data_IF_223827870847
#
_entry.id   IF_223827870847
#
_cell.length_a   1.000
_cell.length_b   1.000
_cell.length_c   1.000
_cell.angle_alpha   90.00
_cell.angle_beta   90.00
_cell.angle_gamma   90.00
#
_symmetry.space_group_name_H-M   'P 1'
#
loop_
_entity.id
_entity.type
_entity.pdbx_description
1 polymer ?
#
# COMPACT_ATOMS: atom_id res chain seq x y z
N UNK A 1 -8.79 -14.52 -0.67
CA UNK A 1 -7.10 -14.60 0.26
C UNK A 1 -6.66 -15.50 -0.87
N UNK A 2 -7.21 -16.70 -1.31
CA UNK A 2 -7.01 -17.89 -2.26
C UNK A 2 -5.39 -17.44 -3.11
N UNK A 3 -5.42 -15.75 -3.34
CA UNK A 3 -4.60 -15.35 -4.58
C UNK A 3 -3.28 -14.47 -4.13
N UNK A 4 -3.44 -14.36 -2.41
CA UNK A 4 -2.67 -13.10 -2.31
C UNK A 4 -1.12 -13.64 -2.71
N UNK A 5 -0.47 -14.88 -1.96
CA UNK A 5 0.56 -15.26 -2.18
C UNK A 5 1.20 -14.67 -3.62
N UNK A 6 0.00 -15.41 -4.85
CA UNK A 6 0.45 -15.08 -6.02
C UNK A 6 0.50 -13.23 -6.20
N UNK A 7 -0.24 -12.89 -5.79
CA UNK A 7 -0.41 -11.05 -5.88
C UNK A 7 1.47 -10.72 -5.24
N UNK A 8 1.62 -10.94 -4.24
CA UNK A 8 3.05 -10.55 -3.41
C UNK A 8 3.94 -11.70 -4.13
N UNK A 9 4.15 -12.17 -4.83
CA UNK A 9 5.20 -12.47 -5.55
C UNK A 9 4.83 -11.91 -6.77
N UNK A 10 5.02 -10.90 -7.11
CA UNK A 10 4.71 -10.23 -8.20
C UNK A 10 5.88 -8.98 -8.45
N UNK A 11 6.32 -8.51 -7.69
CA UNK A 11 7.55 -7.96 -7.18
C UNK A 11 8.47 -8.23 -6.11
N UNK A 12 9.35 -7.44 -6.13
CA UNK A 12 10.30 -7.22 -4.74
C UNK A 12 9.93 -6.50 -3.79
N UNK A 13 9.82 -6.83 -2.47
CA UNK A 13 9.29 -5.79 -1.33
C UNK A 13 7.86 -5.74 -1.24
N UNK A 14 7.08 -6.75 -2.29
CA UNK A 14 5.78 -6.89 -2.06
C UNK A 14 5.69 -7.94 -1.22
N UNK A 15 5.65 -7.45 0.37
CA UNK A 15 5.08 -8.61 1.22
C UNK A 15 4.26 -7.34 2.18
N UNK A 16 3.64 -8.18 3.31
CA UNK A 16 3.14 -7.39 4.42
C UNK A 16 3.75 -7.05 5.89
N UNK A 17 3.53 -6.11 6.64
CA UNK A 17 4.36 -6.16 8.24
C UNK A 17 4.09 -7.54 8.63
N UNK A 18 4.66 -8.18 9.57
CA UNK A 18 4.85 -8.91 10.74
C UNK A 18 3.42 -9.22 11.33
N UNK A 19 3.28 -10.58 11.27
CA UNK A 19 1.92 -10.96 11.90
C UNK A 19 0.49 -9.61 11.23
N UNK A 20 0.64 -9.33 9.66
CA UNK A 20 -0.41 -8.52 9.42
C UNK A 20 -1.81 -9.55 9.23
N UNK A 21 -2.80 -9.09 9.77
CA UNK A 21 -4.21 -9.39 9.48
C UNK A 21 -4.15 -9.01 8.02
N UNK A 22 -4.81 -9.81 6.96
CA UNK A 22 -5.28 -9.15 5.83
C UNK A 22 -6.84 -9.03 5.19
N UNK A 23 -7.01 -7.72 5.59
CA UNK A 23 -8.83 -7.23 5.88
C UNK A 23 -9.39 -7.62 4.57
N UNK A 24 -8.87 -7.44 3.02
CA UNK A 24 -9.19 -7.18 1.94
C UNK A 24 -8.44 -7.53 0.82
N UNK A 25 -8.71 -7.85 -0.09
CA UNK A 25 -7.69 -8.01 -1.05
C UNK A 25 -8.72 -7.33 -2.79
N UNK A 26 -8.81 -6.44 -3.14
CA UNK A 26 -9.08 -5.77 -4.52
C UNK A 26 -8.50 -5.15 -5.92
N UNK A 27 -9.14 -5.44 -6.92
CA UNK A 27 -7.99 -4.79 -8.09
C UNK A 27 -7.89 -3.61 -7.65
N UNK A 28 -7.42 -2.79 -8.46
CA UNK A 28 -7.15 -1.26 -8.21
C UNK A 28 -8.01 -0.87 -10.03
N UNK A 29 -9.26 -1.06 -10.37
CA UNK A 29 -9.98 -0.90 -11.35
C UNK A 29 -9.90 0.58 -11.66
N UNK A 30 -9.87 2.03 -10.74
CA UNK A 30 -9.67 3.04 -11.41
C UNK A 30 -7.94 3.59 -12.30
N UNK A 31 -7.26 2.46 -11.81
CA UNK A 31 -5.57 2.51 -12.38
C UNK A 31 -6.05 1.48 -13.68
N UNK A 32 -6.30 0.68 -13.60
CA UNK A 32 -6.23 -0.08 -14.74
C UNK A 32 -7.28 0.11 -15.88
N UNK A 33 -8.24 1.32 -15.68
CA UNK A 33 -9.20 1.89 -16.63
C UNK A 33 -8.50 3.23 -17.27
N UNK A 34 -7.94 3.97 -16.54
CA UNK A 34 -7.10 5.26 -16.69
C UNK A 34 -5.50 4.92 -17.60
N UNK A 35 -5.08 3.90 -17.03
CA UNK A 35 -3.24 3.13 -17.90
C UNK A 35 -3.61 2.33 -19.17
N UNK A 36 -3.95 2.33 -20.25
CA UNK A 36 -3.58 1.75 -21.28
C UNK A 36 -2.90 0.29 -20.70
N UNK A 37 -3.40 -0.77 -20.52
CA UNK A 37 -2.87 -2.42 -20.03
C UNK A 37 -2.34 -2.06 -18.67
N UNK A 38 -3.11 -1.35 -17.61
CA UNK A 38 -2.40 -0.91 -16.21
C UNK A 38 -3.28 -2.22 -15.84
N UNK A 39 -2.55 -2.82 -14.80
CA UNK A 39 -3.52 -4.14 -13.90
C UNK A 39 -2.76 -3.53 -12.50
N UNK A 40 -3.64 -3.80 -11.31
CA UNK A 40 -2.86 -3.60 -9.44
C UNK A 40 -4.24 -4.37 -8.80
N UNK A 41 -3.28 -4.05 -7.59
CA UNK A 41 -4.30 -4.70 -6.67
C UNK A 41 -3.66 -3.67 -5.30
N UNK A 42 -5.41 -3.69 -4.38
CA UNK A 42 -5.30 -3.31 -3.02
C UNK A 42 -5.06 -4.13 -2.32
N UNK A 43 -4.53 -4.43 -1.19
CA UNK A 43 -4.13 -5.04 -0.09
C UNK A 43 -4.34 -4.12 1.16
N UNK A 44 -5.34 -4.48 1.87
CA UNK A 44 -5.97 -3.42 3.41
C UNK A 44 -5.61 -4.68 4.15
N UNK A 45 -5.02 -4.18 5.40
CA UNK A 45 -3.84 -4.88 6.09
C UNK A 45 -4.25 -3.97 7.75
N UNK A 46 -4.02 -4.92 8.79
CA UNK A 46 -3.97 -4.47 10.18
C UNK A 46 -2.90 -5.37 10.47
N UNK A 47 -1.80 -4.28 11.00
CA UNK A 47 -0.96 -4.74 11.80
C UNK A 47 -0.21 -3.97 13.33
N UNK A 48 0.58 -4.38 14.07
CA UNK A 48 0.89 -3.47 15.23
C UNK A 48 2.16 -2.50 14.66
N UNK A 49 1.71 -1.14 15.45
CA UNK A 49 2.63 -0.18 15.11
C UNK A 49 4.49 -0.72 14.84
N UNK A 50 4.73 -1.06 15.58
CA UNK A 50 6.08 -1.77 15.41
C UNK A 50 6.35 -2.49 14.01
N UNK A 51 5.75 -3.46 14.10
CA UNK A 51 6.12 -4.05 12.53
C UNK A 51 5.46 -2.82 11.40
N UNK A 52 4.51 -2.30 11.68
CA UNK A 52 4.32 -1.42 10.56
C UNK A 52 5.62 -0.62 10.10
N UNK A 53 6.16 -0.08 11.10
CA UNK A 53 7.66 0.79 11.43
C UNK A 53 8.60 0.00 10.64
N UNK A 54 8.94 -1.22 11.08
CA UNK A 54 9.96 -2.14 10.59
C UNK A 54 9.72 -2.33 9.51
N UNK A 55 8.73 -3.01 8.80
CA UNK A 55 7.84 -2.73 7.33
C UNK A 55 8.60 -1.86 6.10
N UNK A 56 8.61 -0.53 6.75
CA UNK A 56 8.72 0.76 6.54
C UNK A 56 10.33 1.08 6.08
N UNK A 57 11.20 0.68 7.48
CA UNK A 57 12.35 0.66 6.98
C UNK A 57 13.15 -0.13 6.39
N UNK A 58 12.67 -1.75 6.80
CA UNK A 58 13.03 -2.83 5.54
C UNK A 58 12.89 -2.61 3.94
N UNK A 59 11.38 -2.29 3.63
CA UNK A 59 11.13 -2.82 2.66
C UNK A 59 11.09 -1.18 1.25
N UNK A 60 11.08 0.13 2.17
CA UNK A 60 11.09 1.44 1.29
C UNK A 60 12.32 2.19 1.73
N UNK A 61 13.18 1.77 2.86
CA UNK A 61 14.89 2.41 2.95
C UNK A 61 13.85 3.73 3.52
N UNK A 62 12.90 3.93 3.57
CA UNK A 62 12.27 5.42 4.57
C UNK A 62 12.26 4.61 6.04
N UNK A 63 12.76 5.70 7.06
CA UNK A 63 12.83 5.19 7.93
C UNK A 63 11.96 5.34 9.01
N UNK A 64 11.36 4.16 9.38
CA UNK A 64 10.02 3.43 10.09
C UNK A 64 9.61 4.77 11.29
N UNK A 65 10.57 4.92 12.11
CA UNK A 65 10.67 5.92 13.24
C UNK A 65 9.84 7.00 12.73
N UNK A 66 9.86 7.76 11.93
CA UNK A 66 10.28 9.29 10.73
C UNK A 66 8.10 8.79 9.82
N UNK A 67 7.30 8.10 10.34
CA UNK A 67 6.23 7.84 9.82
C UNK A 67 5.31 9.55 9.88
N UNK A 68 6.10 10.34 9.79
CA UNK A 68 5.54 12.19 10.02
C UNK A 68 5.21 12.71 8.43
N UNK A 69 4.20 13.77 8.69
CA UNK A 69 4.34 14.59 8.07
C UNK A 69 3.02 14.75 7.34
N UNK A 70 2.79 15.83 5.80
CA UNK A 70 1.59 16.39 5.21
C UNK A 70 0.99 15.02 5.52
N UNK A 71 -0.58 15.05 5.26
CA UNK A 71 -1.71 13.96 4.99
C UNK A 71 -1.32 13.66 3.30
N UNK A 72 -1.94 12.54 3.24
CA UNK A 72 -1.86 11.75 1.61
C UNK A 72 -2.71 12.70 1.22
N UNK A 73 -2.83 12.98 -0.15
CA UNK A 73 -4.21 13.72 -0.64
C UNK A 73 -4.77 13.02 -1.99
N UNK A 74 -6.35 13.20 -1.97
CA UNK A 74 -6.87 12.38 -2.96
C UNK A 74 -6.09 13.16 -4.42
N UNK A 75 -6.32 12.11 -5.37
CA UNK A 75 -5.70 11.80 -6.65
C UNK A 75 -4.50 12.28 -6.92
N UNK A 76 -3.62 11.72 -5.87
CA UNK A 76 -2.21 11.66 -5.53
C UNK A 76 -2.11 10.33 -7.02
N UNK A 77 -0.96 10.43 -7.48
CA UNK A 77 -0.60 8.76 -8.39
C UNK A 77 -0.89 8.08 -7.17
N UNK A 78 -1.59 6.77 -7.47
CA UNK A 78 -1.09 5.24 -6.60
C UNK A 78 -2.38 5.08 -5.54
N UNK A 79 -3.36 6.38 -5.15
CA UNK A 79 -4.30 6.33 -4.36
C UNK A 79 -5.76 5.96 -5.17
N UNK A 80 -5.55 6.19 -6.73
CA UNK A 80 -7.45 6.34 -7.46
C UNK A 80 -8.18 5.62 -6.75
N UNK A 81 -7.60 4.29 -6.03
CA UNK A 81 -8.75 3.10 -5.96
C UNK A 81 -8.76 3.10 -4.07
N UNK A 82 -8.60 3.86 -3.71
CA UNK A 82 -8.73 4.43 -1.99
C UNK A 82 -9.52 5.76 -1.92
N UNK A 83 -10.66 5.36 -1.00
CA UNK A 83 -11.18 6.32 -0.20
C UNK A 83 -10.83 7.00 0.91
N UNK A 84 -9.91 8.16 0.55
CA UNK A 84 -9.55 8.53 1.97
C UNK A 84 -10.29 9.23 3.15
N UNK A 85 -11.13 9.43 2.60
CA UNK A 85 -12.14 10.29 3.93
C UNK A 85 -12.37 9.45 4.69
N UNK A 86 -12.41 7.97 4.85
CA UNK A 86 -12.30 7.16 5.50
C UNK A 86 -11.31 6.95 6.45
N UNK A 87 -10.01 7.28 6.07
CA UNK A 87 -8.99 7.32 6.85
C UNK A 87 -8.54 8.40 7.40
N UNK A 88 -7.98 8.33 8.86
CA UNK A 88 -7.87 9.03 9.72
C UNK A 88 -6.38 9.80 9.40
N UNK A 89 -5.97 10.46 9.36
CA UNK A 89 -4.02 11.07 9.56
C UNK A 89 -3.69 10.15 8.44
N UNK A 90 -4.50 9.81 7.07
CA UNK A 90 -3.42 9.18 5.69
C UNK A 90 -2.02 9.77 5.53
N UNK A 91 -0.79 8.83 5.27
CA UNK A 91 0.20 9.34 5.18
C UNK A 91 1.09 8.16 4.31
N UNK A 92 1.50 8.54 3.20
CA UNK A 92 1.70 7.75 1.99
C UNK A 92 2.98 7.39 1.55
N UNK A 93 3.73 6.78 0.77
CA UNK A 93 4.72 6.35 0.76
C UNK A 93 5.03 5.23 -0.81
N UNK A 94 5.64 6.13 -2.14
CA UNK A 94 5.84 5.06 -3.48
C UNK A 94 7.19 4.65 -2.98
N UNK A 95 7.16 3.12 -3.39
CA UNK A 95 8.32 2.42 -3.35
C UNK A 95 8.40 1.20 -4.59
N UNK A 96 9.55 0.87 -4.62
CA UNK A 96 9.38 -0.42 -5.79
C UNK A 96 9.46 -0.10 -7.20
N UNK A 97 9.22 0.87 -7.13
CA UNK A 97 8.64 1.80 -9.13
C UNK A 97 7.13 1.70 -9.09
N UNK A 98 6.93 0.42 -8.71
CA UNK A 98 5.14 -0.36 -8.62
C UNK A 98 4.44 -0.56 -7.70
N UNK A 99 4.75 0.09 -6.53
CA UNK A 99 4.37 0.48 -5.23
C UNK A 99 3.94 1.34 -4.49
N UNK A 100 2.88 1.41 -3.78
CA UNK A 100 2.12 2.53 -2.83
C UNK A 100 1.86 2.01 -1.36
N UNK A 101 2.20 2.38 -0.47
CA UNK A 101 1.82 2.13 1.11
C UNK A 101 1.08 3.11 1.12
N UNK A 102 0.25 2.69 1.99
CA UNK A 102 -0.41 4.04 2.27
C UNK A 102 -0.87 3.56 3.75
N UNK A 103 -1.04 4.53 5.38
CA UNK A 103 -0.89 3.66 6.17
C UNK A 103 -1.88 5.35 6.95
N UNK A 104 -2.50 4.15 7.64
CA UNK A 104 -3.76 5.24 9.13
C UNK A 104 -3.06 5.74 10.18
N UNK A 105 -3.25 6.69 10.50
CA UNK A 105 -2.14 7.48 11.78
C UNK A 105 -3.53 7.77 13.05
N UNK A 106 -3.08 6.78 14.64
CA UNK A 106 -1.47 6.36 14.68
C UNK A 106 -2.17 5.10 13.65
N UNK A 107 -0.71 4.41 13.64
CA UNK A 107 -0.41 3.41 13.50
C UNK A 107 -1.38 1.94 13.71
N UNK A 108 -1.94 1.29 12.82
CA UNK A 108 -2.59 0.12 12.63
C UNK A 108 -3.74 -0.54 11.64
N UNK A 109 -3.40 -0.01 10.83
CA UNK A 109 -4.03 -0.10 10.08
C UNK A 109 -3.41 0.68 8.36
N UNK A 110 -3.25 -0.29 7.08
CA UNK A 110 -2.68 0.24 6.03
C UNK A 110 -3.08 -0.25 4.89
N UNK A 111 -2.95 -0.01 3.66
CA UNK A 111 -2.74 -0.36 2.65
C UNK A 111 -1.82 -0.76 1.41
N UNK A 112 -1.00 -1.70 1.18
CA UNK A 112 -0.42 -2.21 0.14
C UNK A 112 -0.94 -2.28 -0.90
N UNK A 113 -0.32 -0.90 -2.44
CA UNK A 113 -1.02 -0.84 -3.31
C UNK A 113 -0.07 -1.14 -4.40
N UNK A 114 -0.22 -2.18 -5.39
CA UNK A 114 0.27 -2.59 -6.26
C UNK A 114 0.16 -1.75 -7.72
N UNK A 115 0.74 -2.05 -8.62
CA UNK A 115 0.59 -1.40 -10.22
C UNK A 115 1.22 -1.67 -10.79
N UNK A 116 0.99 -2.03 -12.10
CA UNK A 116 2.02 -2.67 -13.61
C UNK A 116 1.66 -2.19 -14.57
N UNK A 117 2.02 -2.02 -15.86
CA UNK A 117 1.54 -1.82 -16.81
C UNK A 117 2.32 -2.82 -17.65
N UNK A 118 2.51 -3.22 -18.91
CA UNK A 118 3.00 -3.79 -20.04
C UNK A 118 4.59 -2.80 -20.14
N UNK A 119 5.62 -2.97 -20.46
CA UNK A 119 6.48 -2.11 -20.58
C UNK A 119 6.64 -1.72 -22.37
#
# INVERSE_FOLDING_TARGET
MEHLDDILSIGQGHELPENAEVLSVSPAVNFAASYPGGWGYIIAFTSEDQAIRDYVSEQTGHPGEYISGPNAKQGRDGLEDVDLSSISDPWDLGFGGDAMLLLERPLGRGWLIIRGAPR
#
